data_IF_069199444675
#
_entry.id   IF_069199444675
#
_cell.length_a   1.000
_cell.length_b   1.000
_cell.length_c   1.000
_cell.angle_alpha   90.00
_cell.angle_beta   90.00
_cell.angle_gamma   90.00
#
_symmetry.space_group_name_H-M   'P 1'
#
loop_
_entity.id
_entity.type
_entity.pdbx_description
1 polymer ?
#
# COMPACT_ATOMS: atom_id res chain seq x y z
N UNK A 1 12.19 14.46 19.40
CA UNK A 1 12.64 14.39 18.32
C UNK A 1 12.11 12.84 17.64
N UNK A 2 11.47 13.13 16.57
CA UNK A 2 10.60 11.93 15.59
C UNK A 2 11.25 12.60 13.91
N UNK A 3 11.94 11.31 13.71
CA UNK A 3 12.11 11.53 12.21
C UNK A 3 11.03 11.08 11.65
N UNK A 4 10.39 11.85 10.78
CA UNK A 4 10.20 11.75 9.12
C UNK A 4 10.90 10.71 8.58
N UNK A 5 11.03 9.61 8.70
CA UNK A 5 11.65 8.60 8.27
C UNK A 5 11.43 8.36 6.50
N UNK A 6 12.46 8.46 5.78
CA UNK A 6 12.53 8.71 4.21
C UNK A 6 12.40 7.46 4.30
N UNK A 7 11.97 6.29 3.20
CA UNK A 7 11.11 4.89 3.10
C UNK A 7 12.83 4.28 3.31
N UNK A 8 14.00 4.43 3.31
CA UNK A 8 15.32 4.27 3.28
C UNK A 8 15.92 3.66 4.67
N UNK A 9 15.22 4.98 5.31
CA UNK A 9 15.63 5.19 6.71
C UNK A 9 15.02 4.23 7.63
N UNK A 10 13.30 4.05 7.44
CA UNK A 10 12.64 3.18 8.38
C UNK A 10 13.38 1.66 8.21
N UNK A 11 13.37 1.29 6.73
CA UNK A 11 13.90 0.17 6.42
C UNK A 11 15.19 -0.30 6.83
N UNK A 12 15.92 0.19 7.32
CA UNK A 12 17.04 0.32 7.81
C UNK A 12 16.95 -0.05 9.22
N UNK A 13 16.38 0.77 9.94
CA UNK A 13 16.19 1.06 11.54
C UNK A 13 15.24 -0.20 11.74
N UNK A 14 13.82 -1.01 10.87
CA UNK A 14 13.57 -2.49 11.08
C UNK A 14 14.54 -3.57 10.95
N UNK A 15 15.34 -3.58 9.89
CA UNK A 15 16.33 -4.77 9.73
C UNK A 15 17.36 -4.51 10.95
N UNK A 16 18.01 -3.66 11.05
CA UNK A 16 18.73 -3.25 12.37
C UNK A 16 18.00 -3.98 14.14
N UNK A 17 16.99 -3.63 14.12
CA UNK A 17 16.13 -3.89 15.32
C UNK A 17 15.45 -5.69 15.48
N UNK A 18 15.72 -6.38 13.92
CA UNK A 18 15.51 -7.54 14.07
C UNK A 18 16.50 -8.41 13.89
N UNK A 19 17.66 -7.34 13.92
CA UNK A 19 19.26 -8.48 13.82
C UNK A 19 19.98 -7.90 15.05
N UNK A 20 19.04 -7.43 16.05
CA UNK A 20 19.63 -7.34 17.33
C UNK A 20 19.27 -8.68 17.85
N UNK A 21 20.13 -10.13 17.90
CA UNK A 21 20.06 -11.29 18.67
C UNK A 21 19.65 -11.43 19.89
N UNK A 22 20.02 -10.08 20.88
CA UNK A 22 19.77 -9.72 22.19
C UNK A 22 18.68 -9.57 22.27
N UNK A 23 17.44 -9.83 22.30
CA UNK A 23 16.33 -8.83 22.76
C UNK A 23 16.21 -9.30 24.38
N UNK A 24 16.94 -8.94 25.28
CA UNK A 24 16.72 -8.72 26.57
C UNK A 24 15.23 -8.18 26.41
N UNK A 25 14.70 -8.50 27.08
CA UNK A 25 12.85 -8.04 27.49
C UNK A 25 12.63 -6.88 27.84
N UNK A 26 13.17 -5.97 28.29
CA UNK A 26 12.99 -4.39 28.41
C UNK A 26 13.37 -3.42 27.52
N UNK A 27 11.66 -3.75 26.50
CA UNK A 27 11.54 -2.26 26.11
C UNK A 27 12.08 -2.07 24.74
N UNK A 28 12.81 -3.22 24.14
CA UNK A 28 12.99 -2.92 22.19
C UNK A 28 11.26 -3.61 22.21
N UNK A 29 10.62 -3.10 21.49
CA UNK A 29 10.15 -3.37 20.24
C UNK A 29 9.27 -2.24 19.25
N UNK A 30 8.62 -2.81 18.09
CA UNK A 30 8.10 -1.93 17.35
C UNK A 30 6.51 -1.42 17.34
N UNK A 31 6.54 -0.09 17.64
CA UNK A 31 4.68 0.25 18.24
C UNK A 31 4.42 1.31 16.87
N UNK A 32 3.23 0.49 16.89
CA UNK A 32 1.91 1.18 15.75
C UNK A 32 1.05 1.48 16.77
N UNK A 33 0.73 3.22 16.27
CA UNK A 33 -0.70 3.72 17.07
C UNK A 33 -1.16 4.18 15.66
N UNK A 34 -2.23 4.52 15.86
CA UNK A 34 -3.53 5.00 14.85
C UNK A 34 -3.85 6.08 15.99
N UNK A 35 -4.03 7.29 15.44
CA UNK A 35 -4.61 8.64 15.71
C UNK A 35 -5.95 9.39 14.98
N UNK A 36 -7.11 9.80 14.78
CA UNK A 36 -7.73 10.11 14.19
C UNK A 36 -7.77 11.45 14.57
N UNK A 37 -7.92 12.26 13.68
CA UNK A 37 -7.41 13.59 13.34
C UNK A 37 -8.59 14.29 12.64
N UNK A 38 -9.97 15.33 13.33
CA UNK A 38 -10.63 15.68 12.61
C UNK A 38 -10.82 17.20 11.97
N UNK A 39 -11.57 17.05 10.74
CA UNK A 39 -11.99 18.61 9.87
C UNK A 39 -11.31 17.54 8.39
N UNK A 40 -11.33 18.70 7.49
CA UNK A 40 -10.67 18.49 6.14
C UNK A 40 -8.76 18.55 5.90
N UNK A 41 -8.32 17.95 5.43
CA UNK A 41 -6.62 17.71 5.30
C UNK A 41 -6.23 19.07 5.41
N UNK A 42 -7.01 20.66 4.58
CA UNK A 42 -6.58 22.10 4.88
C UNK A 42 -6.53 22.32 6.33
N UNK A 43 -7.88 21.78 7.20
CA UNK A 43 -7.50 22.41 8.39
C UNK A 43 -6.59 21.22 9.58
N UNK A 44 -6.47 20.31 9.13
CA UNK A 44 -5.66 19.14 9.93
C UNK A 44 -4.31 19.48 9.49
N UNK A 45 -3.31 20.14 8.34
CA UNK A 45 -2.24 20.55 8.38
C UNK A 45 -2.08 22.48 8.69
N UNK A 46 -2.84 23.03 9.37
CA UNK A 46 -2.72 24.28 9.86
C UNK A 46 -2.84 23.68 11.58
N UNK A 47 -3.74 22.62 12.26
CA UNK A 47 -4.23 22.65 13.62
C UNK A 47 -2.67 21.65 14.09
N UNK A 48 -2.17 20.73 13.07
CA UNK A 48 -1.28 19.82 12.97
C UNK A 48 -0.43 19.57 12.07
N UNK A 49 0.93 21.46 12.27
CA UNK A 49 1.52 20.95 10.58
C UNK A 49 2.81 20.31 10.94
N UNK A 50 3.49 19.49 12.42
CA UNK A 50 3.99 18.49 12.48
C UNK A 50 3.81 17.09 12.63
N UNK A 51 2.53 16.89 12.59
CA UNK A 51 2.31 15.55 12.03
C UNK A 51 1.37 15.49 10.63
N UNK A 52 1.05 16.22 9.68
CA UNK A 52 0.84 15.76 8.45
C UNK A 52 1.48 17.74 7.42
N UNK A 53 1.96 17.27 6.48
CA UNK A 53 3.32 18.22 6.01
C UNK A 53 2.45 18.37 4.39
N UNK A 54 3.31 18.41 3.54
CA UNK A 54 2.88 18.41 2.18
C UNK A 54 3.67 17.12 1.14
N UNK A 55 4.44 16.49 1.94
CA UNK A 55 5.29 15.65 1.43
C UNK A 55 4.26 13.90 1.81
N UNK A 56 2.87 14.10 3.49
CA UNK A 56 2.56 13.63 3.75
C UNK A 56 1.15 12.76 2.68
N UNK A 57 1.70 11.21 2.14
CA UNK A 57 0.67 10.72 1.26
C UNK A 57 -0.77 10.74 1.80
N UNK A 58 -1.41 11.18 0.59
CA UNK A 58 -2.72 11.20 0.64
C UNK A 58 -3.47 9.75 0.43
N UNK A 59 -4.17 8.92 0.71
CA UNK A 59 -5.37 7.61 0.32
C UNK A 59 -6.48 8.29 0.35
N UNK A 60 -7.27 8.02 -1.10
CA UNK A 60 -8.86 8.00 -0.77
C UNK A 60 -9.00 6.61 0.01
N UNK A 61 -10.65 7.16 0.17
CA UNK A 61 -11.31 5.92 1.13
C UNK A 61 -11.64 4.97 -0.19
N UNK A 62 -11.11 3.53 0.90
CA UNK A 62 -11.81 2.42 -0.30
C UNK A 62 -12.98 2.35 -0.66
N UNK A 63 -13.35 1.99 -1.75
CA UNK A 63 -14.74 2.23 -1.99
C UNK A 63 -15.24 3.97 -2.65
N UNK A 64 -16.96 3.84 -2.84
CA UNK A 64 -17.13 5.04 -3.23
C UNK A 64 -17.62 6.14 -2.05
N UNK A 65 -17.38 7.40 -1.90
CA UNK A 65 -17.88 8.07 -1.05
C UNK A 65 -19.60 8.19 -0.89
N UNK A 66 -19.94 8.63 0.26
CA UNK A 66 -21.34 8.37 0.53
C UNK A 66 -22.54 9.14 -0.31
N UNK A 67 -21.63 10.14 -0.84
CA UNK A 67 -22.39 10.79 -1.67
C UNK A 67 -21.45 11.23 -3.12
N UNK A 68 -21.96 10.58 -3.82
CA UNK A 68 -21.57 10.28 -5.26
C UNK A 68 -21.98 11.52 -6.22
N UNK A 69 -21.48 12.55 -6.23
CA UNK A 69 -21.30 13.97 -7.53
C UNK A 69 -21.39 13.21 -8.22
N UNK A 70 -22.83 13.55 -9.49
CA UNK A 70 -23.05 12.98 -10.76
C UNK A 70 -21.89 14.43 -11.42
N UNK A 71 -20.83 13.53 -12.24
CA UNK A 71 -19.91 14.57 -12.79
C UNK A 71 -20.83 14.48 -14.51
N UNK A 72 -21.53 15.84 -14.87
CA UNK A 72 -22.07 16.59 -15.79
C UNK A 72 -21.08 17.11 -16.14
N UNK A 73 -20.62 16.94 -17.57
CA UNK A 73 -19.62 17.85 -18.66
C UNK A 73 -19.18 18.77 -18.38
N UNK A 74 -17.64 18.29 -18.24
CA UNK A 74 -16.83 19.83 -18.25
C UNK A 74 -16.10 20.84 -18.31
N UNK A 75 -18.27 21.70 -18.49
CA UNK A 75 -18.09 22.70 -19.03
C UNK A 75 -18.95 23.11 -17.93
N UNK A 76 -19.84 22.37 -16.76
CA UNK A 76 -20.97 22.94 -16.02
C UNK A 76 -20.98 22.63 -14.45
N UNK A 77 -19.89 21.51 -14.59
CA UNK A 77 -19.42 20.84 -12.71
C UNK A 77 -17.95 20.95 -12.64
N UNK A 78 -17.14 21.78 -12.34
CA UNK A 78 -15.53 21.26 -12.18
C UNK A 78 -15.19 20.30 -11.20
N UNK A 79 -16.17 20.13 -10.60
CA UNK A 79 -16.02 18.80 -9.01
C UNK A 79 -16.71 17.80 -9.39
N UNK A 80 -16.96 17.38 -10.58
CA UNK A 80 -17.33 15.77 -10.51
C UNK A 80 -16.86 15.08 -10.04
N UNK A 81 -16.76 14.08 -9.37
CA UNK A 81 -15.55 12.76 -9.26
C UNK A 81 -15.88 11.49 -10.24
N UNK A 82 -15.34 11.72 -11.02
CA UNK A 82 -14.79 10.78 -12.19
C UNK A 82 -14.18 9.83 -11.50
N UNK A 83 -14.37 8.92 -11.23
CA UNK A 83 -13.93 7.95 -10.35
C UNK A 83 -13.78 6.40 -11.54
N UNK A 84 -12.74 5.90 -11.90
CA UNK A 84 -12.83 4.58 -12.66
C UNK A 84 -11.72 3.63 -11.72
N UNK A 85 -11.56 3.92 -10.39
CA UNK A 85 -10.53 3.21 -9.87
C UNK A 85 -10.68 1.67 -9.41
N UNK A 86 -10.00 0.69 -9.80
CA UNK A 86 -10.12 -0.62 -9.82
C UNK A 86 -9.35 -1.48 -8.36
N UNK A 87 -9.71 -1.63 -7.29
CA UNK A 87 -9.05 -2.54 -6.36
C UNK A 87 -9.00 -3.96 -6.53
N UNK A 88 -7.71 -4.08 -6.17
CA UNK A 88 -7.25 -5.98 -6.55
C UNK A 88 -6.60 -6.18 -4.99
N UNK A 89 -7.49 -7.28 -4.47
CA UNK A 89 -7.13 -7.57 -3.04
C UNK A 89 -6.18 -8.88 -3.23
N UNK A 90 -4.70 -9.38 -3.36
CA UNK A 90 -4.19 -10.62 -3.35
C UNK A 90 -4.23 -11.32 -1.97
N UNK A 91 -5.31 -12.01 -1.85
CA UNK A 91 -5.77 -12.57 -0.15
C UNK A 91 -4.80 -13.54 -0.03
N UNK A 92 -4.89 -14.56 -0.52
CA UNK A 92 -4.20 -16.33 -0.36
C UNK A 92 -3.98 -16.74 -1.75
N UNK A 93 -2.89 -17.52 -1.12
CA UNK A 93 -3.10 -18.90 -2.10
C UNK A 93 -2.08 -20.13 -1.47
N UNK A 94 -2.45 -21.28 -1.56
CA UNK A 94 -1.82 -22.96 -1.08
C UNK A 94 -0.75 -23.48 -2.20
N UNK A 95 -0.06 -23.51 -2.15
CA UNK A 95 1.06 -24.01 -3.59
C UNK A 95 1.66 -25.85 -2.59
N UNK A 96 1.29 -26.57 -3.47
CA UNK A 96 2.21 -27.68 -2.67
C UNK A 96 3.70 -28.10 -3.22
N UNK A 97 4.48 -28.07 -2.41
CA UNK A 97 5.73 -28.87 -2.72
C UNK A 97 5.85 -29.84 -3.44
N UNK A 98 5.04 -30.59 -3.93
CA UNK A 98 5.25 -31.98 -4.60
C UNK A 98 5.75 -32.90 -4.12
N UNK A 99 6.93 -33.18 -4.77
CA UNK A 99 8.20 -34.46 -4.44
C UNK A 99 9.05 -33.98 -3.81
N UNK A 100 9.28 -32.53 -3.73
CA UNK A 100 10.69 -32.03 -2.94
C UNK A 100 10.13 -32.24 -1.02
N UNK A 101 11.46 -31.91 -0.73
CA UNK A 101 10.76 -31.56 0.55
C UNK A 101 11.09 -30.25 1.20
N UNK A 102 10.82 -29.53 0.71
CA UNK A 102 11.08 -28.18 1.44
C UNK A 102 10.30 -27.69 0.50
N UNK A 103 9.61 -26.11 1.10
CA UNK A 103 8.24 -25.55 0.19
C UNK A 103 8.79 -24.75 -0.39
N UNK A 104 7.72 -24.34 -1.94
CA UNK A 104 8.06 -23.27 -2.66
C UNK A 104 8.18 -22.01 -2.33
N UNK A 105 9.02 -20.74 -2.36
CA UNK A 105 8.98 -19.49 -2.20
C UNK A 105 8.40 -19.69 -3.54
N UNK A 106 7.09 -18.29 -3.15
CA UNK A 106 6.13 -17.71 -4.04
C UNK A 106 5.71 -16.77 -4.31
N UNK A 107 5.99 -15.99 -5.26
CA UNK A 107 5.78 -14.84 -5.26
C UNK A 107 4.81 -14.48 -6.75
N UNK A 108 3.81 -13.73 -6.50
CA UNK A 108 3.25 -13.39 -7.45
C UNK A 108 3.11 -12.09 -8.12
N UNK A 109 3.37 -12.02 -9.49
CA UNK A 109 3.50 -11.00 -10.62
C UNK A 109 2.15 -10.52 -10.98
N UNK A 110 1.77 -9.22 -11.06
CA UNK A 110 -0.11 -9.23 -11.16
C UNK A 110 0.59 -7.72 -12.28
N UNK A 111 -0.12 -7.80 -13.56
CA UNK A 111 0.13 -6.76 -14.44
C UNK A 111 -0.91 -6.61 -15.37
N UNK A 112 -1.95 -5.72 -15.82
CA UNK A 112 -2.99 -5.11 -16.74
C UNK A 112 -2.70 -5.28 -18.19
N UNK A 113 -3.63 -6.42 -18.63
CA UNK A 113 -3.31 -6.56 -20.14
C UNK A 113 -4.25 -5.42 -21.06
N UNK A 114 -3.95 -5.60 -22.30
CA UNK A 114 -5.04 -5.26 -23.42
C UNK A 114 -5.77 -6.09 -23.96
N UNK A 115 -6.58 -6.19 -24.92
CA UNK A 115 -7.07 -7.12 -26.02
C UNK A 115 -6.35 -8.16 -26.11
N UNK A 116 -5.40 -7.47 -27.08
CA UNK A 116 -4.64 -8.08 -27.90
C UNK A 116 -3.23 -8.74 -26.78
N UNK A 117 -3.44 -8.91 -25.48
CA UNK A 117 -2.28 -9.10 -24.73
C UNK A 117 -1.21 -8.58 -24.26
N UNK A 118 -0.90 -7.01 -24.87
CA UNK A 118 0.00 -6.39 -24.44
C UNK A 118 -0.13 -5.20 -23.10
N UNK A 119 0.69 -4.87 -22.57
CA UNK A 119 0.65 -5.10 -21.01
C UNK A 119 0.82 -3.31 -20.96
N UNK A 120 -0.65 -3.33 -20.50
CA UNK A 120 -0.74 -1.46 -19.98
C UNK A 120 0.46 -0.94 -19.15
N UNK A 121 0.67 0.02 -19.73
CA UNK A 121 2.07 0.63 -18.74
C UNK A 121 1.59 1.70 -17.81
N UNK A 122 2.16 1.79 -16.70
CA UNK A 122 1.75 2.61 -15.72
C UNK A 122 0.69 2.70 -15.09
N UNK A 123 -0.24 1.72 -14.95
CA UNK A 123 -1.49 2.02 -14.44
C UNK A 123 -1.76 1.25 -13.23
N UNK A 124 -0.69 0.43 -12.54
CA UNK A 124 -0.64 -0.32 -11.20
C UNK A 124 -0.31 0.68 -10.01
N UNK A 125 -0.92 0.55 -9.29
CA UNK A 125 -0.42 2.14 -7.97
C UNK A 125 -0.68 0.89 -6.77
N UNK A 126 0.98 0.77 -6.00
CA UNK A 126 0.78 -0.36 -5.08
C UNK A 126 0.25 0.06 -3.59
N UNK A 127 0.75 1.64 -3.04
CA UNK A 127 0.48 2.48 -2.66
C UNK A 127 -0.04 4.04 -2.48
N UNK A 128 -0.39 4.50 -2.00
CA UNK A 128 -0.53 6.70 -1.97
C UNK A 128 0.79 6.47 -1.61
N UNK A 129 0.99 7.73 -2.52
CA UNK A 129 1.77 8.24 -2.95
C UNK A 129 3.26 7.46 -3.85
N UNK A 130 3.46 6.53 -4.18
CA UNK A 130 4.20 6.01 -4.88
C UNK A 130 3.55 6.01 -6.51
N UNK A 131 5.03 5.97 -6.95
CA UNK A 131 4.54 6.55 -8.66
C UNK A 131 3.84 5.13 -9.48
N UNK A 132 3.56 5.11 -10.43
CA UNK A 132 2.56 3.67 -10.87
C UNK A 132 3.64 2.86 -11.99
N UNK A 133 3.23 2.04 -11.76
CA UNK A 133 4.04 0.97 -12.30
C UNK A 133 3.46 -0.24 -13.20
N UNK A 134 3.99 -0.81 -14.38
CA UNK A 134 3.05 -1.54 -15.02
C UNK A 134 3.15 -3.57 -14.69
N UNK A 135 3.93 -3.43 -13.52
CA UNK A 135 4.29 -4.69 -12.89
C UNK A 135 3.89 -3.94 -11.77
N UNK A 136 3.32 -5.39 -10.85
CA UNK A 136 3.42 -5.58 -9.32
C UNK A 136 4.02 -7.28 -9.15
N UNK A 137 4.88 -6.85 -8.00
CA UNK A 137 5.35 -8.14 -7.33
C UNK A 137 4.96 -8.63 -5.75
N UNK A 138 4.43 -9.45 -5.38
CA UNK A 138 4.02 -9.50 -3.73
C UNK A 138 5.35 -9.54 -3.60
N UNK A 139 5.14 -9.85 -1.94
CA UNK A 139 6.04 -10.38 -1.13
C UNK A 139 6.23 -11.90 -0.97
N UNK A 140 7.50 -12.11 -0.29
CA UNK A 140 7.72 -13.70 -0.86
C UNK A 140 7.68 -14.43 0.56
N UNK A 141 6.88 -14.97 1.01
CA UNK A 141 6.98 -15.68 2.46
C UNK A 141 7.76 -17.01 2.45
N UNK A 142 9.08 -17.30 2.86
CA UNK A 142 10.05 -18.15 2.84
C UNK A 142 9.26 -19.51 3.09
N UNK A 143 9.44 -20.19 2.43
CA UNK A 143 8.48 -22.03 2.60
C UNK A 143 7.20 -22.17 3.49
N UNK A 144 6.39 -21.24 2.65
CA UNK A 144 5.02 -21.20 3.45
C UNK A 144 4.40 -22.16 2.61
N UNK A 145 3.22 -22.65 3.00
CA UNK A 145 2.22 -23.18 2.26
C UNK A 145 1.29 -22.64 1.92
N UNK A 146 0.79 -21.92 3.06
CA UNK A 146 -0.50 -21.08 3.21
C UNK A 146 0.70 -19.94 3.19
N UNK A 147 0.24 -19.10 1.71
CA UNK A 147 0.47 -17.68 1.52
C UNK A 147 -0.54 -16.63 1.49
N UNK A 148 -0.26 -15.91 2.57
CA UNK A 148 -1.51 -15.07 3.07
C UNK A 148 -0.70 -13.32 2.69
N UNK A 149 -0.86 -13.24 1.45
CA UNK A 149 -0.31 -11.50 1.53
C UNK A 149 -0.99 -10.51 1.86
N UNK A 150 -2.38 -10.52 1.31
CA UNK A 150 -3.26 -9.89 1.94
C UNK A 150 -2.78 -8.34 1.79
N UNK A 151 -2.05 -8.43 -0.41
CA UNK A 151 -1.64 -6.66 -0.55
C UNK A 151 -2.55 -6.46 -1.32
N UNK A 152 -3.15 -5.14 -1.24
CA UNK A 152 -3.98 -4.14 -2.38
C UNK A 152 -3.22 -3.63 -2.99
N UNK A 153 -3.63 -3.47 -4.06
CA UNK A 153 -3.07 -2.43 -5.36
C UNK A 153 -4.69 -1.40 -5.85
N UNK A 154 -4.40 -0.83 -6.39
CA UNK A 154 -5.35 0.16 -7.41
C UNK A 154 -4.71 0.06 -8.81
N UNK A 155 -5.70 -0.03 -9.41
CA UNK A 155 -5.71 0.29 -11.09
C UNK A 155 -6.28 0.91 -11.31
#
# INVERSE_FOLDING_TARGET
PRVAADGDFLHTMIRKAVEGKDINHKGQGLWVSLKVLWGDLSQVRKDHPHLVDRSTAVARKLGYPEVIMPGKHAGDNPGGDVRNDIYLTLVQGEFDKGSKKTQKNVEVTVCVCDEAGNVVQNVIHAGAGDSPSSHYRSVVYYQQRHQRWMETLKV
#
